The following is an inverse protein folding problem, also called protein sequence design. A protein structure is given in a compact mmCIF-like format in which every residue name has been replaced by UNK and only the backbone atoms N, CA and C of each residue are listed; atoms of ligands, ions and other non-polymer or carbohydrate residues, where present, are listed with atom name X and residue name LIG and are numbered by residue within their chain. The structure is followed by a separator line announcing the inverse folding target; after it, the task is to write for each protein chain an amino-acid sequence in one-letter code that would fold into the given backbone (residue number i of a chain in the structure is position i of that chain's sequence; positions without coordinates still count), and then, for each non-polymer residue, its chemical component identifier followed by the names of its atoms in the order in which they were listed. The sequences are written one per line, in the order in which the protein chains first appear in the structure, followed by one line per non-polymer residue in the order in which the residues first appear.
data_IF_319470274770
#
_entry.id   IF_319470274770
#
_cell.length_a   1.000
_cell.length_b   1.000
_cell.length_c   1.000
_cell.angle_alpha   90.00
_cell.angle_beta   90.00
_cell.angle_gamma   90.00
#
_symmetry.space_group_name_H-M   'P 1'
#
loop_
_entity.id
_entity.type
_entity.pdbx_description
1 polymer ?
#
# COMPACT_ATOMS: atom_id res chain seq x y z
N UNK A 1 0.58 15.21 -7.95
CA UNK A 1 -0.59 15.71 -7.20
C UNK A 1 -1.51 17.26 -7.33
N UNK A 2 -0.99 18.03 -7.66
CA UNK A 2 -1.17 19.57 -7.67
C UNK A 2 -1.72 19.97 -9.10
N UNK A 3 -0.81 19.50 -10.34
CA UNK A 3 -1.28 19.15 -11.92
C UNK A 3 -2.60 18.45 -11.90
N UNK A 4 -2.84 17.38 -11.24
CA UNK A 4 -3.67 16.30 -11.42
C UNK A 4 -5.47 16.91 -10.68
N UNK A 5 -5.36 18.09 -9.81
CA UNK A 5 -6.18 18.96 -9.37
C UNK A 5 -5.97 19.70 -9.84
N UNK A 6 -5.47 20.29 -10.96
CA UNK A 6 -5.71 21.27 -11.72
C UNK A 6 -6.68 21.24 -13.09
N UNK A 7 -5.83 20.35 -13.27
CA UNK A 7 -6.58 19.27 -14.73
C UNK A 7 -8.11 18.85 -13.97
N UNK A 8 -8.32 18.61 -13.00
CA UNK A 8 -9.62 18.15 -12.50
C UNK A 8 -10.40 19.63 -12.37
N UNK A 9 -10.04 20.97 -11.59
CA UNK A 9 -10.61 22.10 -11.27
C UNK A 9 -11.21 22.12 -12.93
N UNK A 10 -10.21 22.59 -14.34
CA UNK A 10 -10.28 22.95 -15.31
C UNK A 10 -11.25 21.91 -16.59
N UNK A 11 -11.86 20.19 -15.87
CA UNK A 11 -12.61 19.63 -16.44
C UNK A 11 -13.09 19.13 -15.28
N UNK A 12 -14.24 19.40 -15.11
CA UNK A 12 -15.03 19.08 -14.06
C UNK A 12 -16.31 17.98 -14.12
N UNK A 13 -15.68 16.95 -14.39
CA UNK A 13 -16.09 15.38 -14.71
C UNK A 13 -16.59 14.85 -13.48
N UNK A 14 -17.74 14.55 -13.44
CA UNK A 14 -17.96 13.58 -12.07
C UNK A 14 -16.60 12.86 -11.79
N UNK A 15 -15.79 13.17 -10.91
CA UNK A 15 -14.61 12.44 -10.49
C UNK A 15 -15.37 11.04 -9.54
N UNK A 16 -15.08 10.07 -9.85
CA UNK A 16 -15.48 8.91 -9.30
C UNK A 16 -13.96 8.63 -8.77
N UNK A 17 -13.87 9.17 -7.21
CA UNK A 17 -12.60 8.72 -6.21
C UNK A 17 -12.90 7.31 -5.92
N UNK A 18 -13.36 7.13 -6.36
CA UNK A 18 -13.98 5.36 -6.23
C UNK A 18 -12.32 4.66 -5.77
N UNK A 19 -12.48 3.72 -4.42
CA UNK A 19 -10.89 3.08 -3.91
C UNK A 19 -10.68 2.23 -4.91
N UNK A 20 -9.59 1.69 -4.70
CA UNK A 20 -9.48 0.28 -5.51
C UNK A 20 -9.23 -1.03 -5.00
N UNK A 21 -9.57 -1.06 -3.89
CA UNK A 21 -9.49 -1.83 -2.86
C UNK A 21 -11.14 -1.57 -1.77
N UNK A 22 -11.00 -2.75 -0.62
CA UNK A 22 -12.18 -2.61 0.22
C UNK A 22 -11.59 -1.72 1.37
N UNK A 23 -12.80 -1.07 1.36
CA UNK A 23 -12.90 0.12 2.61
C UNK A 23 -13.30 -0.22 3.69
N UNK A 24 -12.95 -0.41 4.74
CA UNK A 24 -13.97 -0.92 5.97
C UNK A 24 -13.36 0.57 7.18
N UNK A 25 -14.35 1.09 7.95
CA UNK A 25 -14.24 2.13 9.14
C UNK A 25 -15.14 1.77 9.82
N UNK A 26 -14.99 1.61 11.48
CA UNK A 26 -15.62 1.51 12.63
C UNK A 26 -16.33 0.15 12.86
N UNK A 27 -15.99 -0.67 11.38
CA UNK A 27 -16.53 -2.11 11.08
C UNK A 27 -17.68 -1.69 10.05
N UNK A 28 -18.10 -0.69 9.59
CA UNK A 28 -19.04 -0.36 8.44
C UNK A 28 -17.86 -0.60 7.20
N UNK A 29 -18.64 -1.38 6.13
CA UNK A 29 -18.09 -1.70 5.10
C UNK A 29 -18.90 -0.32 4.02
N UNK A 30 -17.35 0.57 3.83
CA UNK A 30 -17.71 1.65 2.74
C UNK A 30 -17.50 0.79 1.43
N UNK A 31 -16.58 0.27 1.24
CA UNK A 31 -16.24 -0.88 -0.53
C UNK A 31 -16.18 -1.96 0.02
N UNK A 32 -17.12 -2.91 -0.62
CA UNK A 32 -16.02 -4.72 -0.53
C UNK A 32 -15.60 -5.25 -1.28
N UNK A 33 -15.44 -4.49 -2.17
CA UNK A 33 -14.45 -5.10 -3.79
C UNK A 33 -13.37 -4.38 -3.95
N UNK A 34 -12.61 -5.53 -4.74
CA UNK A 34 -11.13 -4.75 -5.46
C UNK A 34 -11.54 -4.00 -6.69
N UNK A 35 -11.50 -2.85 -7.13
CA UNK A 35 -11.75 -2.48 -8.47
C UNK A 35 -10.37 -2.78 -9.31
N UNK A 36 -10.31 -3.71 -10.16
CA UNK A 36 -8.51 -3.65 -10.86
C UNK A 36 -9.11 -2.64 -12.28
N UNK A 37 -8.92 -0.98 -12.13
CA UNK A 37 -9.00 -0.93 -13.01
C UNK A 37 -8.08 -0.96 -14.16
N UNK A 38 -7.82 -0.85 -15.33
CA UNK A 38 -7.35 -1.52 -16.44
C UNK A 38 -6.32 -0.36 -16.61
N UNK A 39 -4.53 -1.00 -16.67
CA UNK A 39 -3.82 0.02 -16.35
C UNK A 39 -3.42 0.12 -14.75
N UNK A 40 -3.61 -0.04 -13.75
CA UNK A 40 -3.51 0.05 -12.44
C UNK A 40 -3.98 -0.90 -11.66
N UNK A 41 -3.78 -2.16 -12.23
CA UNK A 41 -4.19 -3.77 -11.62
C UNK A 41 -3.48 -3.70 -10.30
N UNK A 42 -2.22 -3.48 -10.53
CA UNK A 42 -1.26 -3.60 -9.18
C UNK A 42 -1.65 -2.93 -7.83
N UNK A 43 -2.51 -1.86 -8.41
CA UNK A 43 -3.00 -0.87 -7.09
C UNK A 43 -4.16 -1.61 -6.35
N UNK A 44 -4.53 -2.72 -6.59
CA UNK A 44 -6.01 -3.42 -6.16
C UNK A 44 -5.87 -4.71 -5.88
N UNK A 45 -4.60 -5.42 -5.46
CA UNK A 45 -4.12 -6.61 -5.26
C UNK A 45 -4.20 -7.19 -3.92
N UNK A 46 -4.24 -6.57 -2.67
CA UNK A 46 -4.10 -6.94 -1.36
C UNK A 46 -4.67 -5.67 -0.26
N UNK A 47 -4.94 -5.86 0.55
CA UNK A 47 -5.53 -5.29 1.63
C UNK A 47 -4.59 -5.24 3.14
N UNK A 48 -4.57 -4.16 3.82
CA UNK A 48 -4.42 -3.79 5.17
C UNK A 48 -5.61 -3.28 6.11
N UNK A 49 -5.96 -4.10 6.82
CA UNK A 49 -6.73 -4.52 7.99
C UNK A 49 -6.50 -4.33 9.07
N UNK A 50 -7.69 -3.96 10.09
CA UNK A 50 -7.10 -4.27 11.79
C UNK A 50 -8.69 -4.98 12.01
N UNK A 51 -8.56 -6.11 12.64
CA UNK A 51 -9.88 -7.30 13.03
C UNK A 51 -10.36 -6.32 14.30
N UNK A 52 -11.95 -6.89 14.48
CA UNK A 52 -12.39 -6.84 15.87
C UNK A 52 -11.88 -6.58 17.04
N UNK A 53 -10.38 -7.21 17.02
CA UNK A 53 -9.70 -7.81 18.59
C UNK A 53 -8.72 -6.78 18.49
N UNK A 54 -8.64 -5.92 17.45
CA UNK A 54 -7.32 -4.67 17.28
C UNK A 54 -6.28 -5.36 16.16
N UNK A 55 -5.99 -6.60 16.18
CA UNK A 55 -4.85 -7.29 15.48
C UNK A 55 -4.98 -6.92 13.94
N UNK A 56 -4.02 -6.44 13.52
CA UNK A 56 -3.34 -5.67 12.22
C UNK A 56 -3.10 -7.10 11.13
N UNK A 57 -3.77 -7.12 10.16
CA UNK A 57 -3.88 -8.30 9.31
C UNK A 57 -3.31 -7.83 7.72
N UNK A 58 -2.62 -8.63 7.01
CA UNK A 58 -2.43 -7.80 5.42
C UNK A 58 -3.24 -9.32 4.89
N UNK A 59 -3.83 -9.18 3.94
CA UNK A 59 -4.65 -10.46 2.98
C UNK A 59 -4.11 -10.08 1.40
N UNK A 60 -4.93 -11.00 0.70
CA UNK A 60 -4.81 -10.95 -0.83
C UNK A 60 -6.62 -10.66 -1.24
N UNK A 61 -6.97 -10.35 -2.46
CA UNK A 61 -8.52 -10.26 -2.72
C UNK A 61 -9.14 -11.65 -2.26
N UNK A 62 -8.34 -12.67 -2.76
CA UNK A 62 -8.64 -14.15 -1.93
C UNK A 62 -9.39 -14.12 -0.40
N UNK A 63 -8.50 -13.72 0.24
CA UNK A 63 -8.66 -13.80 1.45
C UNK A 63 -9.26 -13.04 2.02
N UNK A 64 -9.81 -11.93 1.64
CA UNK A 64 -10.70 -10.62 2.11
C UNK A 64 -12.00 -11.38 1.99
N UNK A 65 -12.92 -12.13 0.78
CA UNK A 65 -14.01 -13.30 1.18
C UNK A 65 -14.13 -13.68 2.42
N UNK A 66 -12.88 -14.24 3.12
CA UNK A 66 -13.45 -15.20 4.39
C UNK A 66 -12.89 -14.14 5.86
N UNK A 67 -12.27 -13.22 5.14
CA UNK A 67 -12.06 -12.21 6.35
C UNK A 67 -12.84 -10.87 6.95
N UNK A 68 -13.55 -10.47 5.97
CA UNK A 68 -13.93 -8.71 5.38
C UNK A 68 -14.93 -8.77 6.78
N UNK A 69 -15.72 -10.39 7.51
CA UNK A 69 -16.80 -9.78 8.44
C UNK A 69 -16.04 -9.70 10.01
N UNK A 70 -15.01 -9.66 10.26
CA UNK A 70 -14.55 -9.44 11.15
C UNK A 70 -13.53 -8.57 11.13
N UNK A 71 -13.28 -7.72 10.27
CA UNK A 71 -12.51 -6.32 10.28
C UNK A 71 -13.55 -5.27 10.66
N UNK A 72 -12.80 -4.40 11.41
CA UNK A 72 -13.38 -2.96 11.97
C UNK A 72 -12.42 -2.21 11.27
N UNK A 73 -11.33 -2.17 10.61
CA UNK A 73 -10.80 -1.23 9.35
C UNK A 73 -10.21 -1.65 8.72
N UNK A 74 -10.60 -1.75 7.15
CA UNK A 74 -9.39 -2.15 6.12
C UNK A 74 -9.36 -0.70 4.93
N UNK A 75 -8.00 -0.78 4.31
CA UNK A 75 -7.96 -0.10 3.22
C UNK A 75 -7.33 -1.01 1.99
N UNK A 76 -7.37 -0.60 0.93
CA UNK A 76 -6.95 -0.94 0.22
C UNK A 76 -5.36 -1.02 -0.47
N UNK A 77 -5.05 -2.41 -0.88
CA UNK A 77 -2.91 -2.31 -0.95
C UNK A 77 -2.63 -2.89 -2.27
N UNK A 78 -1.52 -2.66 -2.89
CA UNK A 78 -0.70 -3.11 -4.21
C UNK A 78 -0.18 -4.40 -3.49
N UNK A 79 0.81 -4.45 -3.65
CA UNK A 79 1.59 -5.89 -4.18
C UNK A 79 1.84 -5.79 -2.87
N UNK A 80 1.74 -7.36 -2.06
CA UNK A 80 2.53 -8.20 -0.66
C UNK A 80 4.08 -8.47 -1.68
N UNK A 81 4.91 -7.71 -0.66
CA UNK A 81 6.13 -7.54 -0.51
C UNK A 81 6.79 -8.93 -0.08
N UNK A 82 5.94 -9.27 1.21
CA UNK A 82 5.98 -10.35 1.91
C UNK A 82 5.50 -11.00 2.87
N UNK A 83 5.59 -12.32 2.54
CA UNK A 83 4.07 -13.46 3.10
C UNK A 83 4.65 -14.58 4.18
N UNK A 84 3.92 -14.00 5.40
CA UNK A 84 4.93 -15.65 6.06
C UNK A 84 5.91 -15.20 6.25
N UNK A 85 7.18 -14.50 6.10
CA UNK A 85 8.55 -14.49 6.53
C UNK A 85 9.14 -15.05 5.14
N UNK A 86 8.30 -14.87 4.08
CA UNK A 86 8.97 -15.20 2.36
C UNK A 86 8.47 -14.37 1.44
N UNK A 87 10.16 -13.42 0.76
CA UNK A 87 9.97 -12.65 -0.33
C UNK A 87 8.28 -13.44 -1.30
N UNK A 88 7.87 -12.35 -1.97
CA UNK A 88 7.01 -12.37 -3.07
C UNK A 88 7.73 -12.11 -4.34
N UNK A 89 8.26 -13.03 -4.79
CA UNK A 89 8.15 -13.36 -6.25
C UNK A 89 7.61 -13.32 -7.37
N UNK A 90 7.31 -13.41 -8.53
CA UNK A 90 6.96 -13.68 -9.53
C UNK A 90 5.62 -12.93 -9.62
N UNK A 91 5.28 -11.57 -10.18
CA UNK A 91 4.01 -10.73 -9.79
C UNK A 91 3.85 -10.81 -11.37
N UNK A 92 2.95 -12.31 -11.91
CA UNK A 92 2.21 -12.14 -13.33
C UNK A 92 1.70 -11.06 -13.34
N UNK A 93 1.73 -9.69 -12.90
CA UNK A 93 0.82 -8.46 -13.61
C UNK A 93 1.51 -7.66 -14.82
N UNK A 94 0.91 -7.89 -15.71
CA UNK A 94 0.48 -6.85 -16.78
C UNK A 94 -0.08 -6.04 -16.93
N UNK A 95 0.57 -4.61 -17.23
CA UNK A 95 -0.08 -3.20 -17.43
C UNK A 95 -0.37 -3.19 -19.00
N UNK A 96 -1.41 -3.18 -19.84
CA UNK A 96 -1.50 -2.86 -20.86
C UNK A 96 -1.02 -3.85 -21.98
N UNK A 97 -0.95 -5.42 -21.13
CA UNK A 97 0.04 -6.56 -22.08
C UNK A 97 0.76 -6.70 -22.02
N UNK A 98 1.78 -6.01 -21.08
CA UNK A 98 3.24 -5.84 -20.66
C UNK A 98 3.29 -6.55 -19.39
N UNK A 99 4.20 -6.96 -18.51
CA UNK A 99 4.47 -7.06 -17.52
C UNK A 99 5.14 -5.95 -16.76
N UNK A 100 4.78 -5.28 -15.75
CA UNK A 100 5.27 -4.62 -14.94
C UNK A 100 6.41 -4.67 -14.62
N UNK A 101 7.52 -3.90 -14.44
CA UNK A 101 8.86 -4.50 -14.59
C UNK A 101 9.21 -4.10 -12.99
N UNK A 102 9.25 -5.05 -12.34
CA UNK A 102 9.19 -5.14 -10.65
C UNK A 102 10.88 -4.77 -10.44
N UNK A 103 11.29 -5.21 -11.49
CA UNK A 103 13.20 -4.72 -11.15
C UNK A 103 13.66 -3.50 -11.30
N UNK A 104 12.56 -2.68 -11.88
CA UNK A 104 12.88 -1.06 -11.55
C UNK A 104 12.77 -0.64 -10.05
N UNK A 105 13.85 0.53 -9.94
CA UNK A 105 14.17 0.88 -8.38
C UNK A 105 12.80 1.94 -8.35
N UNK A 106 12.36 2.07 -7.07
CA UNK A 106 10.86 3.44 -6.98
C UNK A 106 10.90 3.94 -5.83
N UNK A 107 10.57 5.08 -5.68
CA UNK A 107 10.45 5.31 -3.72
C UNK A 107 9.11 4.64 -4.01
N UNK A 108 8.80 3.77 -2.53
CA UNK A 108 8.45 3.02 -1.81
C UNK A 108 7.84 3.01 -0.63
N UNK A 109 6.29 3.48 -0.56
CA UNK A 109 5.65 2.86 0.63
C UNK A 109 5.12 1.66 1.09
N UNK A 110 5.43 1.19 2.19
CA UNK A 110 5.33 0.07 2.50
C UNK A 110 4.97 0.05 3.98
N UNK A 111 3.73 -0.91 4.35
CA UNK A 111 3.25 -1.09 5.74
C UNK A 111 3.85 -3.03 5.63
N UNK A 112 4.11 -3.35 6.91
CA UNK A 112 3.50 -4.60 7.34
C UNK A 112 4.22 -4.61 8.62
N UNK A 113 3.86 -6.03 9.61
CA UNK A 113 3.70 -6.61 11.31
C UNK A 113 4.89 -7.26 10.92
N UNK A 114 5.00 -7.72 12.39
CA UNK A 114 5.91 -8.70 12.98
C UNK A 114 5.30 -9.35 14.01
N UNK A 115 4.95 -10.82 14.15
CA UNK A 115 4.46 -11.71 14.98
C UNK A 115 3.84 -11.10 16.10
N UNK A 116 4.69 -10.51 16.77
CA UNK A 116 4.39 -9.85 18.68
C UNK A 116 3.69 -8.28 17.89
N UNK A 117 3.21 -8.38 16.81
CA UNK A 117 1.88 -7.09 16.67
C UNK A 117 2.28 -5.92 16.13
N UNK A 118 3.46 -5.33 16.34
CA UNK A 118 4.49 -4.36 15.94
C UNK A 118 4.04 -4.06 14.35
N UNK A 119 3.24 -2.58 14.22
CA UNK A 119 2.85 -2.38 12.97
C UNK A 119 5.10 -1.24 12.30
N UNK A 120 5.15 -1.80 11.09
CA UNK A 120 6.16 -1.32 10.58
C UNK A 120 5.89 -0.27 9.68
N UNK A 121 5.99 0.85 9.47
CA UNK A 121 5.33 1.42 8.27
C UNK A 121 6.85 2.27 7.84
N UNK A 122 7.21 1.95 6.17
CA UNK A 122 8.52 2.37 5.95
C UNK A 122 8.27 3.48 4.10
N UNK A 123 9.15 4.23 4.55
CA UNK A 123 9.20 4.97 3.18
C UNK A 123 10.47 4.91 2.73
N UNK A 124 10.64 5.06 1.02
CA UNK A 124 11.80 4.96 0.94
C UNK A 124 11.99 6.16 -0.72
N UNK A 125 12.96 7.05 -0.92
CA UNK A 125 13.16 7.89 -1.70
C UNK A 125 13.60 7.42 -2.84
N UNK A 126 13.42 7.94 -3.64
CA UNK A 126 13.75 7.29 -5.24
C UNK A 126 13.46 8.35 -6.12
N UNK A 127 14.66 8.04 -7.62
CA UNK A 127 14.14 9.05 -8.66
C UNK A 127 15.31 10.02 -8.49
N UNK A 128 16.24 10.08 -7.86
CA UNK A 128 17.19 11.35 -7.28
C UNK A 128 18.83 10.90 -7.54
N UNK A 129 19.37 11.67 -7.49
CA UNK A 129 21.14 11.22 -7.10
C UNK A 129 21.79 10.71 -5.87
N UNK A 130 21.17 10.35 -4.69
CA UNK A 130 20.79 10.41 -3.58
C UNK A 130 20.27 9.17 -3.46
N UNK A 131 19.37 8.65 -3.51
CA UNK A 131 18.22 7.63 -3.61
C UNK A 131 17.31 7.00 -5.04
N UNK A 132 17.59 5.63 -5.49
CA UNK A 132 16.74 5.29 -6.56
C UNK A 132 16.10 4.96 -6.35
N UNK A 133 15.84 4.64 -4.80
CA UNK A 133 14.64 3.45 -4.73
C UNK A 133 14.95 2.46 -4.19
N UNK A 134 13.83 1.50 -4.35
CA UNK A 134 13.87 0.16 -4.07
C UNK A 134 13.20 -0.32 -5.26
N UNK A 135 13.45 -1.84 -5.44
CA UNK A 135 12.69 -2.86 -6.19
C UNK A 135 11.50 -3.35 -5.18
N UNK A 136 10.61 -4.34 -6.05
CA UNK A 136 9.54 -4.95 -4.80
C UNK A 136 10.54 -5.61 -4.07
N UNK A 137 11.04 -6.59 -4.46
CA UNK A 137 12.14 -8.02 -3.96
C UNK A 137 12.83 -7.55 -2.31
N UNK A 138 13.37 -6.29 -2.81
CA UNK A 138 14.38 -5.34 -1.64
C UNK A 138 13.49 -4.64 -1.41
N UNK A 139 12.46 -4.34 -0.82
CA UNK A 139 11.43 -3.19 -0.08
C UNK A 139 11.28 -4.65 0.64
N UNK A 140 10.82 -6.02 0.36
CA UNK A 140 10.57 -7.19 0.71
C UNK A 140 11.38 -7.46 1.99
N UNK A 141 12.82 -7.75 1.51
CA UNK A 141 13.92 -8.15 1.82
C UNK A 141 14.03 -7.16 3.18
N UNK A 142 13.99 -5.63 2.99
CA UNK A 142 14.34 -4.48 3.93
C UNK A 142 13.06 -4.76 5.36
N UNK A 143 11.91 -4.74 4.65
CA UNK A 143 10.77 -4.92 5.77
C UNK A 143 10.72 -6.57 6.59
N UNK A 144 11.72 -7.64 5.79
CA UNK A 144 12.08 -8.84 6.58
C UNK A 144 13.07 -8.74 7.54
N UNK A 145 14.09 -8.16 7.09
CA UNK A 145 15.42 -7.45 8.01
C UNK A 145 15.16 -6.77 8.96
N UNK A 146 13.78 -5.96 8.85
CA UNK A 146 13.30 -5.15 10.16
C UNK A 146 12.19 -5.92 10.87
N UNK A 147 12.66 -7.72 10.69
CA UNK A 147 11.56 -8.61 11.60
C UNK A 147 10.13 -8.37 11.29
N UNK A 148 9.69 -8.19 9.84
CA UNK A 148 8.16 -8.28 9.57
C UNK A 148 8.28 -9.40 9.16
N UNK A 149 6.87 -10.36 8.94
CA UNK A 149 6.63 -11.40 8.90
C UNK A 149 5.47 -11.42 7.35
N UNK A 150 4.97 -9.88 7.37
CA UNK A 150 3.88 -10.05 6.13
C UNK A 150 4.19 -8.40 6.31
N UNK A 151 4.10 -7.99 4.78
CA UNK A 151 4.22 -6.57 4.33
C UNK A 151 3.42 -6.57 3.00
N UNK A 152 3.07 -5.08 2.84
CA UNK A 152 2.37 -5.01 1.18
C UNK A 152 2.83 -3.32 0.96
N UNK A 153 3.04 -3.48 -0.30
CA UNK A 153 3.08 -2.00 -1.07
C UNK A 153 2.37 -1.31 -0.67
N UNK A 154 1.62 0.15 -0.58
CA UNK A 154 1.07 1.50 -0.75
C UNK A 154 1.42 2.05 -2.05
N UNK A 155 0.94 3.31 -2.47
CA UNK A 155 1.20 3.91 -3.54
C UNK A 155 3.10 4.31 -3.18
N UNK A 156 3.05 4.27 -4.66
CA UNK A 156 4.90 4.28 -4.48
C UNK A 156 5.00 5.92 -5.24
N UNK A 157 6.11 6.11 -5.93
CA UNK A 157 6.64 7.73 -6.65
C UNK A 157 6.60 8.54 -5.90
N UNK A 158 6.35 9.54 -6.81
CA UNK A 158 5.49 10.84 -5.82
C UNK A 158 4.86 10.46 -4.58
N UNK A 159 3.83 9.85 -4.39
CA UNK A 159 2.97 9.49 -3.58
C UNK A 159 3.81 9.44 -2.43
N UNK A 160 4.78 8.59 -2.52
CA UNK A 160 5.77 7.93 -1.25
C UNK A 160 5.92 9.31 0.18
N UNK A 161 5.04 9.56 0.72
CA UNK A 161 5.16 10.32 1.71
C UNK A 161 5.09 9.90 3.06
N UNK A 162 5.51 10.70 4.12
CA UNK A 162 5.21 10.07 5.95
C UNK A 162 5.05 11.43 7.11
N UNK A 163 4.14 11.22 7.32
CA UNK A 163 3.85 12.75 8.38
C UNK A 163 4.20 11.75 9.58
N UNK A 164 5.11 12.55 10.09
CA UNK A 164 5.81 12.25 11.88
C UNK A 164 5.43 13.19 12.62
N UNK A 165 4.44 12.59 13.78
CA UNK A 165 4.16 14.13 14.62
C UNK A 165 4.98 13.50 15.92
N UNK A 166 5.47 15.15 16.00
CA UNK A 166 6.76 15.30 17.04
C UNK A 166 6.12 15.32 18.70
N UNK A 167 5.50 13.86 19.50
CA UNK A 167 4.89 13.82 20.57
C UNK A 167 5.01 15.33 21.64
N UNK A 168 6.63 16.02 21.27
CA UNK A 168 6.58 16.84 22.42
C UNK A 168 6.31 18.37 22.09
N UNK A 169 5.85 18.79 20.64
CA UNK A 169 5.68 19.70 20.41
C UNK A 169 4.24 19.70 19.83
N UNK A 170 3.51 18.33 19.20
CA UNK A 170 2.48 18.01 18.51
C UNK A 170 2.76 18.88 17.11
N UNK A 171 3.98 19.07 16.77
CA UNK A 171 3.83 19.69 15.33
C UNK A 171 4.56 18.42 14.40
N UNK A 172 3.45 17.78 13.23
CA UNK A 172 3.47 17.29 12.28
C UNK A 172 5.19 17.63 11.27
N UNK A 173 6.17 16.74 10.73
CA UNK A 173 7.05 16.64 10.15
C UNK A 173 7.09 16.19 8.91
N UNK A 174 7.26 16.37 7.60
CA UNK A 174 7.08 15.68 6.46
C UNK A 174 8.33 15.09 5.77
N UNK A 175 8.50 13.18 6.02
CA UNK A 175 9.40 12.75 5.75
C UNK A 175 9.03 12.55 3.90
N UNK A 176 9.99 12.81 3.46
CA UNK A 176 10.50 12.11 1.50
C UNK A 176 11.49 12.33 1.18
#
# INVERSE_FOLDING_TARGET
FSRWLDYQLENPHPIDFGTRGPVHHRGQVLQDHFVPEEGWVHQALSFLGVDKNGKVLIGDAADYATMKDNLQECTGGGYRTLRDGKICKGFDIKYNGNYVPLEDNYPFSSVGYRDDGTVIMMIVDGRSTISTGLTYAEAGELMKSMGCTNALMLDGGGSAQMLLKNEKTGKFTLQN
#
